data_IF_838053443699
#
_entry.id   IF_838053443699
#
_cell.length_a   1.000
_cell.length_b   1.000
_cell.length_c   1.000
_cell.angle_alpha   90.00
_cell.angle_beta   90.00
_cell.angle_gamma   90.00
#
_symmetry.space_group_name_H-M   'P 1'
#
loop_
_entity.id
_entity.type
_entity.pdbx_description
1 polymer ?
#
# COMPACT_ATOMS: atom_id res chain seq x y z
N UNK A 1 -72.69 5.88 -29.64
CA UNK A 1 -71.93 6.85 -29.94
C UNK A 1 -70.50 6.79 -29.49
N UNK A 2 -69.58 5.92 -30.00
CA UNK A 2 -68.25 6.55 -30.31
C UNK A 2 -67.69 8.00 -30.81
N UNK A 3 -67.01 8.20 -29.88
CA UNK A 3 -65.67 8.75 -30.33
C UNK A 3 -64.46 8.80 -29.83
N UNK A 4 -63.55 7.49 -30.36
CA UNK A 4 -62.61 7.96 -31.07
C UNK A 4 -61.14 7.92 -30.08
N UNK A 5 -60.20 7.09 -30.56
CA UNK A 5 -58.70 6.45 -30.33
C UNK A 5 -58.51 7.35 -30.89
N UNK A 6 -57.35 7.75 -30.40
CA UNK A 6 -55.23 8.20 -30.79
C UNK A 6 -54.54 7.63 -29.94
N UNK A 7 -54.11 6.56 -30.85
CA UNK A 7 -52.16 6.22 -29.60
C UNK A 7 -51.35 7.05 -30.44
N UNK A 8 -50.07 6.74 -29.63
CA UNK A 8 -48.88 7.46 -29.90
C UNK A 8 -47.96 8.06 -29.04
N UNK A 9 -47.27 8.10 -28.77
CA UNK A 9 -46.06 7.21 -28.31
C UNK A 9 -45.51 7.07 -27.25
N UNK A 10 -45.06 6.14 -26.56
CA UNK A 10 -43.82 5.82 -25.58
C UNK A 10 -42.77 6.57 -25.74
N UNK A 11 -42.01 8.04 -25.26
CA UNK A 11 -41.11 8.00 -25.16
C UNK A 11 -40.24 7.48 -24.06
N UNK A 12 -39.37 6.31 -24.63
CA UNK A 12 -38.28 6.79 -24.17
C UNK A 12 -37.50 7.46 -23.91
N UNK A 13 -36.91 7.93 -23.01
CA UNK A 13 -35.80 8.90 -22.67
C UNK A 13 -34.68 8.25 -21.71
N UNK A 14 -34.35 7.50 -21.40
CA UNK A 14 -33.26 6.78 -21.04
C UNK A 14 -32.32 7.98 -21.46
N UNK A 15 -31.52 9.05 -20.09
CA UNK A 15 -30.85 9.98 -20.26
C UNK A 15 -29.52 8.63 -20.18
N UNK A 16 -29.07 8.38 -21.19
CA UNK A 16 -27.95 7.46 -21.32
C UNK A 16 -26.75 8.42 -20.98
N UNK A 17 -25.78 8.46 -19.48
CA UNK A 17 -24.75 9.26 -19.60
C UNK A 17 -24.03 8.76 -20.61
N UNK A 18 -23.19 9.16 -21.47
CA UNK A 18 -22.29 8.88 -22.35
C UNK A 18 -21.20 7.61 -21.45
N UNK A 19 -21.04 6.53 -21.89
CA UNK A 19 -20.05 5.57 -21.84
C UNK A 19 -18.82 6.11 -21.31
N UNK A 20 -18.40 6.72 -19.79
CA UNK A 20 -17.46 7.01 -19.76
C UNK A 20 -16.18 5.31 -19.42
N UNK A 21 -15.31 5.08 -20.36
CA UNK A 21 -14.46 3.89 -20.36
C UNK A 21 -14.46 3.49 -18.51
N UNK A 22 -14.89 2.94 -18.14
CA UNK A 22 -15.20 2.45 -16.55
C UNK A 22 -14.02 1.93 -16.27
N UNK A 23 -13.12 1.63 -17.39
CA UNK A 23 -11.74 1.22 -17.51
C UNK A 23 -10.64 2.18 -17.91
N UNK A 24 -9.66 2.29 -17.06
CA UNK A 24 -8.66 3.44 -17.64
C UNK A 24 -7.62 2.30 -17.90
N UNK A 25 -7.36 2.14 -19.22
CA UNK A 25 -6.38 1.68 -19.75
C UNK A 25 -4.79 1.33 -19.20
N UNK A 26 -4.37 0.58 -18.47
CA UNK A 26 -2.75 0.52 -17.97
C UNK A 26 -2.25 0.80 -19.12
N UNK A 27 -2.24 0.81 -20.17
CA UNK A 27 -1.45 1.15 -21.59
C UNK A 27 -1.47 2.62 -21.15
N UNK A 28 -2.52 3.33 -20.60
CA UNK A 28 -2.47 4.74 -20.51
C UNK A 28 -2.22 5.08 -19.51
N UNK A 29 -1.69 4.74 -18.83
CA UNK A 29 -1.02 5.17 -17.26
C UNK A 29 -0.08 4.82 -17.25
N UNK A 30 0.85 6.64 -17.46
CA UNK A 30 2.14 6.99 -17.47
C UNK A 30 2.42 6.85 -16.29
N UNK A 31 3.52 5.41 -16.03
CA UNK A 31 4.53 5.01 -15.24
C UNK A 31 5.80 5.51 -15.39
N UNK A 32 6.13 6.36 -15.83
CA UNK A 32 7.11 6.89 -16.70
C UNK A 32 7.87 7.45 -15.43
N UNK A 33 9.29 7.67 -15.13
CA UNK A 33 10.29 8.30 -14.02
C UNK A 33 9.49 9.87 -13.90
N UNK A 34 9.26 10.37 -14.70
CA UNK A 34 8.75 11.79 -14.44
C UNK A 34 7.19 12.06 -13.40
N UNK A 35 6.30 10.95 -13.80
CA UNK A 35 5.38 10.85 -12.55
C UNK A 35 5.69 10.32 -11.31
N UNK A 36 6.60 9.28 -11.10
CA UNK A 36 7.60 8.75 -9.91
C UNK A 36 8.02 9.83 -9.27
N UNK A 37 8.66 10.82 -9.87
CA UNK A 37 9.38 12.12 -9.23
C UNK A 37 8.29 13.10 -8.45
N UNK A 38 7.11 12.67 -8.65
CA UNK A 38 6.49 12.58 -7.52
C UNK A 38 6.14 12.15 -6.44
N UNK A 39 6.71 10.72 -6.41
CA UNK A 39 6.71 10.06 -5.35
C UNK A 39 6.58 10.69 -4.12
N UNK A 40 5.45 11.28 -3.32
CA UNK A 40 5.49 11.60 -2.02
C UNK A 40 5.92 11.25 -1.05
N UNK A 41 5.83 9.91 -1.32
CA UNK A 41 6.78 8.59 0.37
C UNK A 41 8.30 9.19 -0.06
N UNK A 42 9.00 9.20 -0.78
CA UNK A 42 10.47 9.97 -1.05
C UNK A 42 10.57 10.90 -0.92
N UNK A 43 9.65 12.04 -1.09
CA UNK A 43 9.70 13.45 -0.50
C UNK A 43 9.39 13.30 1.11
N UNK A 44 8.47 12.81 1.37
CA UNK A 44 8.12 12.80 2.76
C UNK A 44 9.04 11.85 3.64
N UNK A 45 9.82 11.00 3.42
CA UNK A 45 10.72 10.60 4.04
C UNK A 45 11.52 11.48 4.17
N UNK A 46 11.98 12.18 3.02
CA UNK A 46 12.94 13.18 3.20
C UNK A 46 12.91 14.34 4.00
N UNK A 47 11.31 14.61 4.11
CA UNK A 47 11.02 15.63 4.24
C UNK A 47 11.16 15.28 6.28
N UNK A 48 10.59 13.93 6.39
CA UNK A 48 10.79 13.24 7.96
C UNK A 48 12.35 13.43 8.00
N UNK A 49 13.40 12.78 7.80
CA UNK A 49 14.21 12.11 7.62
C UNK A 49 15.22 13.51 8.69
N UNK A 50 16.07 12.92 9.78
CA UNK A 50 17.13 14.07 10.42
C UNK A 50 18.16 14.09 9.65
N UNK A 51 17.89 14.93 8.31
CA UNK A 51 19.28 15.13 7.75
C UNK A 51 20.22 16.61 8.58
N UNK A 52 21.26 16.31 8.06
CA UNK A 52 21.97 17.92 8.21
C UNK A 52 23.13 17.60 9.18
N UNK A 53 24.42 18.35 9.06
CA UNK A 53 25.30 18.12 10.44
C UNK A 53 25.00 18.47 11.69
N UNK A 54 24.14 19.15 11.89
CA UNK A 54 23.31 19.08 13.07
C UNK A 54 23.04 18.06 13.76
N UNK A 55 22.74 17.07 13.19
CA UNK A 55 22.54 15.32 13.81
C UNK A 55 24.15 14.87 13.62
N UNK A 56 24.71 15.19 13.31
CA UNK A 56 26.41 14.15 13.33
C UNK A 56 26.67 13.58 13.85
N UNK A 57 26.52 14.35 15.64
CA UNK A 57 26.91 14.01 16.99
C UNK A 57 26.19 12.75 17.17
N UNK A 58 24.77 13.07 17.43
CA UNK A 58 23.87 12.37 17.98
C UNK A 58 24.32 11.03 17.21
N UNK A 59 24.16 11.14 15.57
CA UNK A 59 24.45 9.49 15.16
C UNK A 59 25.94 9.05 15.38
N UNK A 60 26.92 9.29 15.53
CA UNK A 60 27.59 9.38 15.94
C UNK A 60 27.93 8.52 17.46
N UNK A 61 26.90 8.93 18.34
CA UNK A 61 26.84 8.51 19.13
C UNK A 61 25.58 7.60 19.45
N UNK A 62 24.67 7.60 18.25
CA UNK A 62 23.74 5.93 18.27
C UNK A 62 24.62 4.56 17.80
N UNK A 63 25.76 5.07 16.80
CA UNK A 63 27.04 4.28 16.29
C UNK A 63 27.74 3.62 17.36
N UNK A 64 28.20 4.89 18.04
CA UNK A 64 28.96 3.86 19.15
C UNK A 64 28.65 3.11 20.34
N UNK A 65 27.35 3.19 20.64
CA UNK A 65 26.09 2.53 21.43
C UNK A 65 25.63 1.25 20.63
N UNK A 66 25.44 1.36 19.29
CA UNK A 66 25.09 0.04 18.83
C UNK A 66 26.25 -1.46 18.99
N UNK A 67 25.11 -2.60 19.14
CA UNK A 67 25.97 -3.74 19.39
C UNK A 67 25.40 -4.74 18.93
N UNK A 68 25.91 -5.44 18.14
CA UNK A 68 25.61 -6.63 17.47
C UNK A 68 26.03 -7.87 18.07
N UNK A 69 25.40 -9.17 17.50
CA UNK A 69 26.09 -10.44 17.91
C UNK A 69 25.29 -11.51 17.00
N UNK A 70 26.71 -12.35 16.38
CA UNK A 70 26.12 -13.46 15.73
C UNK A 70 26.25 -14.52 16.22
N UNK A 71 25.15 -15.39 16.36
CA UNK A 71 24.61 -16.39 17.23
C UNK A 71 24.93 -18.16 16.49
N UNK A 72 25.53 -18.58 17.25
CA UNK A 72 26.19 -20.29 16.65
C UNK A 72 25.57 -20.99 15.28
N UNK A 73 24.19 -20.79 15.74
CA UNK A 73 22.81 -20.77 14.23
C UNK A 73 23.21 -20.33 13.23
N UNK A 74 23.78 -19.16 13.17
CA UNK A 74 23.97 -18.17 11.86
C UNK A 74 23.30 -17.22 11.97
N UNK A 75 22.27 -16.87 13.09
CA UNK A 75 21.57 -15.53 12.94
C UNK A 75 22.35 -14.23 13.31
N UNK A 76 22.06 -13.11 13.05
CA UNK A 76 22.41 -11.64 13.20
C UNK A 76 21.41 -11.02 14.56
N UNK A 77 22.00 -10.43 15.64
CA UNK A 77 20.90 -9.64 16.48
C UNK A 77 21.96 -8.50 16.29
N UNK A 78 21.31 -7.05 16.51
CA UNK A 78 21.90 -5.69 16.19
C UNK A 78 20.77 -4.68 17.42
N UNK A 79 21.20 -4.07 17.87
CA UNK A 79 20.78 -3.03 19.09
C UNK A 79 21.04 -1.79 18.70
N UNK A 80 20.47 -1.10 17.57
CA UNK A 80 20.63 -0.02 17.81
C UNK A 80 19.40 1.52 17.86
N UNK A 81 20.20 2.19 18.77
CA UNK A 81 19.05 3.51 19.47
C UNK A 81 17.77 2.47 19.53
N UNK A 82 17.64 1.29 20.63
CA UNK A 82 16.67 1.21 21.37
C UNK A 82 15.86 0.36 20.20
N UNK A 83 16.01 0.17 18.98
CA UNK A 83 15.48 -0.56 17.92
C UNK A 83 16.25 -1.79 18.41
N UNK A 84 15.49 -3.63 18.38
CA UNK A 84 16.36 -4.51 17.72
C UNK A 84 16.38 -5.25 16.15
N UNK A 85 17.47 -5.29 15.44
CA UNK A 85 17.13 -5.72 14.39
C UNK A 85 17.26 -7.41 14.59
N UNK A 86 17.12 -8.07 13.87
CA UNK A 86 17.13 -9.62 13.82
C UNK A 86 17.34 -10.43 12.38
N UNK A 87 18.52 -10.87 12.06
CA UNK A 87 18.23 -11.49 10.95
C UNK A 87 18.24 -13.10 10.98
N UNK A 88 17.40 -14.02 10.51
CA UNK A 88 17.74 -15.57 10.61
C UNK A 88 18.42 -15.59 9.78
N UNK A 89 19.04 -17.37 9.57
CA UNK A 89 20.13 -18.01 9.10
C UNK A 89 19.59 -17.84 7.43
N UNK A 90 18.17 -17.75 7.48
CA UNK A 90 17.21 -17.72 6.32
C UNK A 90 17.28 -16.30 5.88
N UNK A 91 17.90 -15.52 6.18
CA UNK A 91 17.75 -14.38 6.08
C UNK A 91 16.40 -13.20 6.15
N UNK A 92 15.26 -13.95 6.99
CA UNK A 92 14.29 -13.60 7.29
C UNK A 92 14.86 -12.54 8.14
N UNK A 93 13.79 -11.10 8.09
CA UNK A 93 14.58 -9.64 8.80
C UNK A 93 13.47 -9.25 9.57
N UNK A 94 13.53 -8.83 11.29
CA UNK A 94 12.68 -8.49 11.72
C UNK A 94 13.21 -7.02 12.30
N UNK A 95 12.83 -5.84 12.32
CA UNK A 95 12.90 -4.70 13.22
C UNK A 95 11.74 -4.26 14.11
N UNK A 96 12.26 -4.37 15.43
CA UNK A 96 11.11 -4.27 16.25
C UNK A 96 11.92 -2.71 16.90
N UNK A 97 10.75 -1.81 16.96
CA UNK A 97 10.74 -0.30 17.09
C UNK A 97 9.85 0.16 18.28
N UNK A 98 8.95 -0.94 18.99
CA UNK A 98 7.99 -0.80 19.98
C UNK A 98 7.32 0.23 19.56
N UNK A 99 6.01 0.35 19.38
CA UNK A 99 5.57 -0.64 19.14
C UNK A 99 5.15 -0.88 17.40
N UNK A 100 6.57 -0.17 17.11
CA UNK A 100 6.47 -0.65 15.87
C UNK A 100 7.14 -2.08 14.99
N UNK A 101 6.71 -2.24 14.50
CA UNK A 101 7.84 -3.87 13.91
C UNK A 101 7.77 -3.98 12.15
N UNK A 102 9.10 -3.80 11.50
CA UNK A 102 8.86 -3.81 10.10
C UNK A 102 9.59 -6.02 10.18
N UNK A 103 8.51 -6.55 9.03
CA UNK A 103 9.42 -8.04 9.27
C UNK A 103 9.15 -8.27 7.36
N UNK A 104 10.68 -8.83 6.86
CA UNK A 104 10.48 -9.03 5.41
C UNK A 104 11.30 -10.19 5.43
N UNK A 105 10.89 -11.67 4.44
CA UNK A 105 11.34 -12.53 4.33
C UNK A 105 11.97 -12.72 3.12
N UNK A 106 13.43 -12.83 2.80
CA UNK A 106 13.30 -13.38 0.83
C UNK A 106 12.97 -14.60 0.14
N UNK A 107 12.69 -15.42 1.35
CA UNK A 107 12.43 -16.76 0.92
C UNK A 107 10.55 -16.91 0.42
N UNK A 108 9.81 -16.05 0.81
CA UNK A 108 8.51 -15.72 0.73
C UNK A 108 8.58 -14.55 -0.17
N UNK A 109 9.10 -13.68 -0.30
CA UNK A 109 8.93 -12.20 -0.91
C UNK A 109 8.28 -11.31 -0.19
N UNK A 110 7.41 -11.62 0.98
CA UNK A 110 6.80 -11.05 1.80
C UNK A 110 7.40 -9.93 2.90
N UNK A 111 6.78 -9.15 2.86
CA UNK A 111 7.15 -7.80 3.97
C UNK A 111 5.96 -7.00 4.56
N UNK A 112 6.07 -7.40 5.48
CA UNK A 112 5.13 -6.40 6.62
C UNK A 112 5.41 -5.45 7.32
N UNK A 113 4.22 -4.61 7.45
CA UNK A 113 4.94 -3.36 8.27
C UNK A 113 3.25 -3.32 9.54
N UNK A 114 3.99 -2.76 10.85
CA UNK A 114 2.89 -3.00 11.02
C UNK A 114 3.43 -1.66 12.42
N UNK A 115 2.69 -0.93 12.79
CA UNK A 115 2.44 0.03 13.50
C UNK A 115 1.18 0.59 14.69
N UNK A 116 1.40 1.17 15.32
CA UNK A 116 -0.37 2.08 15.77
C UNK A 116 -0.91 2.47 14.67
N UNK A 117 -1.04 2.81 13.99
CA UNK A 117 -1.51 4.04 12.88
C UNK A 117 -1.50 3.17 11.28
N UNK A 118 -0.76 2.02 11.12
CA UNK A 118 -0.78 1.30 9.87
C UNK A 118 -0.54 -0.28 9.68
N UNK A 119 -1.26 -1.25 9.02
CA UNK A 119 -0.81 -2.68 9.08
C UNK A 119 -0.76 -2.99 7.72
N UNK A 120 0.16 -2.88 6.91
CA UNK A 120 0.63 -3.15 5.88
C UNK A 120 0.76 -4.33 5.37
N UNK A 121 1.00 -4.86 3.98
CA UNK A 121 1.89 -6.12 4.05
C UNK A 121 2.10 -6.67 2.32
N UNK A 122 3.09 -6.82 1.94
CA UNK A 122 3.31 -7.66 0.68
C UNK A 122 3.24 -9.09 0.99
N UNK A 123 2.22 -10.02 0.68
CA UNK A 123 2.62 -11.41 0.67
C UNK A 123 2.75 -11.95 -0.75
N UNK A 124 2.78 -13.17 -1.03
CA UNK A 124 3.25 -14.31 -1.89
C UNK A 124 1.84 -13.96 -2.85
N UNK A 125 2.03 -14.43 -4.43
CA UNK A 125 0.81 -14.20 -5.31
C UNK A 125 0.43 -12.82 -5.10
N UNK A 126 1.31 -11.99 -5.61
CA UNK A 126 0.59 -10.79 -6.28
C UNK A 126 -0.34 -10.24 -4.92
N UNK A 127 -0.16 -10.17 -3.77
CA UNK A 127 -1.37 -9.77 -2.73
C UNK A 127 -0.51 -8.99 -1.90
N UNK A 128 -1.43 -7.73 -1.88
CA UNK A 128 -1.04 -6.55 -0.64
C UNK A 128 -1.95 -6.11 -0.28
N UNK A 129 -2.09 -5.56 1.04
CA UNK A 129 -2.82 -4.86 1.64
C UNK A 129 -2.36 -3.64 2.35
N UNK A 130 -2.82 -2.47 2.39
CA UNK A 130 -2.60 -1.12 3.47
C UNK A 130 -4.04 -1.22 4.80
N UNK A 131 -4.20 -1.17 5.62
CA UNK A 131 -5.04 -0.67 6.31
C UNK A 131 -4.85 0.14 7.57
N UNK A 132 -5.28 1.64 7.62
CA UNK A 132 -5.41 2.77 8.22
C UNK A 132 -6.53 3.19 8.72
N UNK A 133 -7.19 2.63 9.96
CA UNK A 133 -8.43 3.21 10.76
C UNK A 133 -9.22 2.46 9.98
N UNK A 134 -10.53 2.75 9.20
CA UNK A 134 -11.46 2.22 8.75
C UNK A 134 -11.08 2.57 7.60
N UNK A 135 -9.63 3.16 6.85
CA UNK A 135 -9.15 2.50 5.22
C UNK A 135 -8.33 1.40 5.00
N UNK A 136 -9.28 1.13 4.06
CA UNK A 136 -8.46 -0.42 3.45
C UNK A 136 -8.02 -0.58 2.12
N UNK A 137 -7.17 -1.06 2.03
CA UNK A 137 -7.32 -1.25 -0.23
C UNK A 137 -6.29 -2.90 0.43
N UNK A 138 -6.73 -3.61 -0.81
CA UNK A 138 -6.46 -5.08 -0.73
C UNK A 138 -6.32 -4.78 -2.55
N UNK A 139 -5.15 -6.02 -2.73
CA UNK A 139 -5.04 -5.68 -3.78
C UNK A 139 -4.70 -7.66 -4.17
N UNK A 140 -4.98 -8.22 -4.93
CA UNK A 140 -4.60 -9.47 -5.98
C UNK A 140 -4.64 -10.00 -6.95
N UNK A 141 -4.39 -11.01 -7.97
CA UNK A 141 -4.52 -10.99 -9.11
C UNK A 141 -5.98 -10.91 -9.83
N UNK A 142 -7.07 -11.00 -9.07
CA UNK A 142 -8.37 -10.81 -9.48
C UNK A 142 -8.93 -9.24 -9.83
N UNK A 143 -7.95 -8.57 -8.96
CA UNK A 143 -8.16 -6.98 -9.33
C UNK A 143 -7.94 -6.98 -7.37
N UNK A 144 -8.57 -5.35 -7.33
CA UNK A 144 -8.40 -4.30 -5.99
C UNK A 144 -9.44 -3.74 -5.23
N UNK A 145 -9.67 -4.09 -4.09
CA UNK A 145 -10.92 -3.43 -3.29
C UNK A 145 -10.28 -2.44 -2.16
N UNK A 146 -10.73 -1.45 -2.21
CA UNK A 146 -10.99 -0.11 -2.18
C UNK A 146 -12.21 0.24 -0.69
N UNK A 147 -11.69 0.73 0.25
CA UNK A 147 -12.42 1.07 1.43
C UNK A 147 -12.29 2.26 1.99
N UNK A 148 -13.18 3.40 2.39
CA UNK A 148 -12.66 4.57 2.89
C UNK A 148 -13.29 4.39 4.48
N UNK A 149 -14.54 3.46 4.92
CA UNK A 149 -14.97 3.03 6.19
C UNK A 149 -16.24 3.13 5.61
N UNK A 150 -16.73 4.04 5.00
CA UNK A 150 -18.34 4.14 4.72
C UNK A 150 -18.76 3.78 3.17
N UNK A 151 -17.89 3.81 2.46
CA UNK A 151 -17.77 2.87 1.11
C UNK A 151 -17.01 2.07 1.17
N UNK A 152 -17.46 1.37 -0.60
CA UNK A 152 -16.27 -0.01 -0.67
C UNK A 152 -16.76 0.08 -1.78
N UNK A 153 -15.63 0.20 -2.59
CA UNK A 153 -15.31 -0.15 -4.64
C UNK A 153 -14.13 -0.93 -4.89
N UNK A 154 -14.40 -1.86 -5.39
CA UNK A 154 -13.87 -2.77 -6.04
C UNK A 154 -13.46 -2.59 -7.78
N UNK A 155 -12.69 -3.26 -8.26
CA UNK A 155 -11.90 -3.28 -9.46
C UNK A 155 -11.93 -4.28 -9.79
N UNK A 156 -11.94 -4.93 -10.94
CA UNK A 156 -11.00 -6.25 -11.79
C UNK A 156 -9.71 -5.78 -12.21
N UNK A 157 -9.20 -7.32 -12.33
CA UNK A 157 -7.40 -7.10 -13.07
C UNK A 157 -7.51 -6.46 -14.66
N UNK A 158 -8.83 -5.55 -14.87
CA UNK A 158 -8.37 -4.74 -16.78
C UNK A 158 -8.51 -3.15 -15.58
N UNK A 159 -9.19 -2.93 -14.37
CA UNK A 159 -8.81 -1.83 -13.64
C UNK A 159 -10.29 -1.27 -14.09
N UNK A 160 -11.18 -2.04 -14.41
CA UNK A 160 -12.95 -1.99 -14.55
C UNK A 160 -13.52 -1.53 -13.17
N UNK A 161 -14.17 -0.66 -12.67
CA UNK A 161 -15.01 -0.83 -11.69
C UNK A 161 -16.45 -1.55 -11.79
N UNK A 162 -16.41 -2.55 -10.93
CA UNK A 162 -17.48 -4.07 -11.14
C UNK A 162 -18.18 -3.72 -9.90
N UNK A 163 -17.69 -3.23 -8.67
CA UNK A 163 -18.93 -2.73 -7.78
C UNK A 163 -18.61 -1.69 -6.59
N UNK A 164 -19.73 -0.54 -6.65
CA UNK A 164 -19.52 0.08 -5.27
C UNK A 164 -20.68 0.64 -4.51
N UNK A 165 -20.06 0.12 -3.16
CA UNK A 165 -21.67 0.23 -2.31
C UNK A 165 -20.97 1.64 -1.66
#
# INVERSE_FOLDING_TARGET
MCAKHQLLPRTQNQRIHPYRPSAVSLETLDFSSGHLENDFSIRLFYHEAQTGTQFTVMSKEIVHEASYDRKADGSLLMHINGMSVRQSRNGDVTVDARPRVIQCSPSTTAVFVRSSYIDMGVQESEKAYVKRGLKRVHVSRSGMVVSDGNCITSMDHFGRIVSST
#
